data_IF_531913990377
#
_entry.id   IF_531913990377
#
_cell.length_a   1.000
_cell.length_b   1.000
_cell.length_c   1.000
_cell.angle_alpha   90.00
_cell.angle_beta   90.00
_cell.angle_gamma   90.00
#
_symmetry.space_group_name_H-M   'P 1'
#
loop_
_entity.id
_entity.type
_entity.pdbx_description
1 polymer ?
#
# COMPACT_ATOMS: atom_id res chain seq x y z
N UNK A 1 7.51 -8.15 -6.03
CA UNK A 1 7.69 -7.80 -7.56
C UNK A 1 6.57 -7.52 -8.04
N UNK A 2 5.56 -7.40 -7.73
CA UNK A 2 4.32 -6.66 -8.63
C UNK A 2 4.34 -5.26 -8.53
N UNK A 3 4.82 -4.68 -6.79
CA UNK A 3 4.75 -3.24 -6.82
C UNK A 3 5.73 -2.46 -7.66
N UNK A 4 6.66 -3.41 -8.00
CA UNK A 4 7.55 -2.39 -8.46
C UNK A 4 7.25 -2.33 -10.27
N UNK A 5 6.48 -3.33 -10.38
CA UNK A 5 5.96 -3.24 -11.79
C UNK A 5 4.49 -2.28 -12.08
N UNK A 6 4.19 -1.81 -11.63
CA UNK A 6 2.76 -0.87 -10.64
C UNK A 6 3.31 0.78 -10.96
N UNK A 7 4.30 0.62 -9.83
CA UNK A 7 5.21 1.62 -9.74
C UNK A 7 5.95 2.15 -10.79
N UNK A 8 6.76 1.25 -11.63
CA UNK A 8 7.09 1.52 -12.70
C UNK A 8 6.37 2.07 -13.86
N UNK A 9 5.33 1.34 -13.75
CA UNK A 9 4.23 1.56 -15.04
C UNK A 9 3.88 3.28 -14.61
N UNK A 10 3.22 4.12 -13.32
CA UNK A 10 2.81 4.92 -13.03
C UNK A 10 3.62 6.39 -13.05
N UNK A 11 5.08 5.53 -12.98
CA UNK A 11 5.93 6.86 -12.94
C UNK A 11 6.32 6.94 -14.46
N UNK A 12 6.28 6.21 -15.80
CA UNK A 12 5.93 6.99 -17.62
C UNK A 12 5.04 8.16 -17.26
N UNK A 13 6.02 8.67 -18.66
CA UNK A 13 5.03 10.14 -18.79
C UNK A 13 3.98 9.62 -19.51
N UNK A 14 2.58 10.39 -19.17
CA UNK A 14 1.55 10.13 -20.49
C UNK A 14 1.89 9.41 -21.70
N UNK A 15 2.43 10.40 -22.49
CA UNK A 15 3.20 9.95 -23.99
C UNK A 15 3.19 8.52 -24.22
N UNK A 16 3.73 7.64 -22.54
CA UNK A 16 4.17 6.29 -23.20
C UNK A 16 3.31 5.75 -22.59
N UNK A 17 1.82 6.00 -21.74
CA UNK A 17 0.87 5.14 -21.18
C UNK A 17 -0.45 5.11 -22.49
N UNK A 18 -0.23 5.53 -23.72
CA UNK A 18 -1.30 5.43 -24.60
C UNK A 18 -2.26 3.95 -24.44
N UNK A 19 -3.59 4.54 -24.04
CA UNK A 19 -4.60 3.27 -23.50
C UNK A 19 -4.49 2.44 -22.65
N UNK A 20 -3.94 3.42 -21.77
CA UNK A 20 -3.94 3.04 -20.02
C UNK A 20 -5.20 3.19 -19.16
N UNK A 21 -5.83 2.04 -18.48
CA UNK A 21 -7.23 2.40 -17.94
C UNK A 21 -6.74 3.16 -17.02
N UNK A 22 -5.70 4.18 -16.61
CA UNK A 22 -5.38 4.39 -15.41
C UNK A 22 -4.70 5.69 -15.95
N UNK A 23 -5.87 7.25 -15.66
CA UNK A 23 -4.99 8.68 -15.73
C UNK A 23 -4.32 8.89 -14.68
N UNK A 24 -3.12 9.70 -14.78
CA UNK A 24 -2.16 9.79 -13.69
C UNK A 24 -2.61 11.61 -13.69
N UNK A 25 -2.93 12.06 -12.43
CA UNK A 25 -3.76 13.33 -12.17
C UNK A 25 -2.44 13.91 -11.50
N UNK A 26 -2.10 15.56 -11.50
CA UNK A 26 -0.94 15.78 -10.83
C UNK A 26 -1.89 16.80 -9.94
N UNK A 27 -3.27 17.17 -10.16
CA UNK A 27 -4.08 18.00 -9.18
C UNK A 27 -4.67 16.93 -8.15
N UNK A 28 -4.74 16.64 -6.56
CA UNK A 28 -5.05 15.55 -6.06
C UNK A 28 -6.48 16.07 -5.78
N UNK A 29 -7.03 17.32 -6.39
CA UNK A 29 -8.48 17.50 -6.04
C UNK A 29 -9.23 16.58 -7.27
N UNK A 30 -8.23 16.51 -8.52
CA UNK A 30 -9.24 15.65 -9.83
C UNK A 30 -8.84 13.98 -9.64
N UNK A 31 -8.27 13.53 -8.49
CA UNK A 31 -7.50 12.87 -7.79
C UNK A 31 -8.94 11.63 -7.40
N UNK A 32 -9.60 10.60 -8.49
CA UNK A 32 -10.41 9.51 -8.03
C UNK A 32 -9.82 8.58 -6.69
N UNK A 33 -8.37 8.74 -6.75
CA UNK A 33 -7.50 7.18 -6.27
C UNK A 33 -6.23 7.64 -5.85
N UNK A 34 -5.51 7.43 -5.09
CA UNK A 34 -4.74 7.52 -4.07
C UNK A 34 -3.53 6.59 -4.43
N UNK A 35 -2.44 6.21 -5.55
CA UNK A 35 -1.37 4.98 -4.85
C UNK A 35 -0.75 5.65 -3.96
N UNK A 36 -0.37 4.73 -2.65
CA UNK A 36 0.10 4.74 -1.65
C UNK A 36 1.52 3.49 -2.49
N UNK A 37 2.86 4.21 -2.32
CA UNK A 37 4.30 3.22 -2.99
C UNK A 37 4.38 2.32 -2.48
N UNK A 38 3.97 1.88 -1.44
CA UNK A 38 4.47 0.66 -0.32
C UNK A 38 5.44 -0.73 -0.32
N UNK A 39 6.40 -0.78 -0.65
CA UNK A 39 6.61 -2.01 -1.04
C UNK A 39 7.16 -2.74 0.07
N UNK A 40 5.84 -4.12 0.50
CA UNK A 40 5.71 -5.06 1.38
C UNK A 40 6.36 -5.83 0.70
N UNK A 41 7.28 -6.23 -0.01
CA UNK A 41 7.64 -7.25 -0.58
C UNK A 41 9.86 -7.32 -0.06
N UNK A 42 9.74 -5.69 -0.28
CA UNK A 42 11.08 -5.31 0.36
C UNK A 42 11.49 -5.12 2.00
N UNK A 43 9.93 -5.04 2.42
CA UNK A 43 10.11 -5.15 3.90
C UNK A 43 10.96 -6.50 4.89
N UNK A 44 10.18 -7.38 4.01
CA UNK A 44 10.63 -8.64 4.36
C UNK A 44 12.04 -9.66 3.88
N UNK A 45 12.46 -8.76 3.14
CA UNK A 45 13.83 -9.03 2.59
C UNK A 45 14.95 -8.61 3.23
N UNK A 46 14.90 -7.05 3.77
CA UNK A 46 15.23 -6.46 4.68
C UNK A 46 15.16 -6.50 6.01
N UNK A 47 14.39 -7.38 6.45
CA UNK A 47 13.75 -7.61 8.03
C UNK A 47 14.68 -8.38 8.16
N UNK A 48 15.67 -8.38 8.93
CA UNK A 48 16.88 -9.56 9.37
C UNK A 48 16.18 -10.48 10.15
N UNK A 49 15.79 -11.58 9.42
CA UNK A 49 15.30 -12.86 10.00
C UNK A 49 16.25 -12.96 11.63
N UNK A 50 15.69 -12.52 12.91
CA UNK A 50 15.70 -12.80 14.20
C UNK A 50 17.52 -12.59 13.95
N UNK A 51 18.20 -11.27 14.09
CA UNK A 51 19.42 -11.40 14.43
C UNK A 51 20.58 -12.40 15.53
N UNK A 52 20.95 -13.30 14.76
CA UNK A 52 21.53 -14.27 15.61
C UNK A 52 23.19 -14.31 15.55
N UNK A 53 23.73 -13.08 15.31
CA UNK A 53 24.63 -12.32 15.27
C UNK A 53 25.34 -10.98 15.72
N UNK A 54 25.32 -10.81 17.06
CA UNK A 54 25.61 -9.14 17.49
C UNK A 54 26.41 -8.01 16.24
N UNK A 55 25.59 -7.27 15.87
CA UNK A 55 25.93 -6.29 14.87
C UNK A 55 25.12 -4.92 15.03
N UNK A 56 26.13 -4.00 15.78
CA UNK A 56 25.37 -2.35 15.94
C UNK A 56 24.95 -1.85 15.21
N UNK A 57 24.35 -2.05 14.63
CA UNK A 57 23.86 -1.32 13.14
C UNK A 57 22.66 -1.47 13.71
N UNK A 58 21.88 -0.06 12.94
CA UNK A 58 20.06 0.00 13.22
C UNK A 58 19.32 -0.95 12.77
N UNK A 59 19.20 -2.17 13.15
CA UNK A 59 18.49 -3.10 12.51
C UNK A 59 16.95 -2.15 12.06
N UNK A 60 17.10 -2.70 10.70
CA UNK A 60 15.97 -2.33 9.95
C UNK A 60 14.39 -2.76 10.53
N UNK A 61 13.66 -2.06 11.22
CA UNK A 61 12.59 -2.82 11.79
C UNK A 61 11.27 -2.28 10.66
N UNK A 62 10.97 -3.55 10.31
CA UNK A 62 9.53 -3.46 9.39
C UNK A 62 8.48 -3.00 10.32
N UNK A 63 8.02 -3.66 11.88
CA UNK A 63 7.17 -3.03 12.30
C UNK A 63 7.09 -1.46 12.43
N UNK A 64 8.52 -0.59 12.36
CA UNK A 64 8.68 0.62 13.14
C UNK A 64 8.39 1.33 11.53
N UNK A 65 8.44 0.63 10.63
CA UNK A 65 7.95 1.20 9.11
C UNK A 65 6.81 1.14 8.99
N UNK A 66 5.82 0.24 9.23
CA UNK A 66 4.87 -0.15 9.36
C UNK A 66 3.98 1.18 10.16
N UNK A 67 4.17 1.58 11.18
CA UNK A 67 3.93 2.65 12.34
C UNK A 67 3.59 3.61 11.43
N UNK A 68 5.70 3.90 11.18
CA UNK A 68 5.62 5.15 10.67
C UNK A 68 5.14 5.67 9.38
N UNK A 69 4.84 4.88 8.59
CA UNK A 69 3.66 5.08 7.02
C UNK A 69 2.22 5.58 7.20
N UNK A 70 1.70 5.06 8.85
CA UNK A 70 0.32 4.75 9.08
C UNK A 70 0.48 6.29 9.85
N UNK A 71 1.36 6.93 10.54
CA UNK A 71 1.70 8.13 10.96
C UNK A 71 1.97 9.09 10.08
N UNK A 72 2.29 8.95 9.10
CA UNK A 72 2.83 9.82 7.83
C UNK A 72 1.18 9.71 6.95
N UNK A 73 0.89 8.87 6.84
CA UNK A 73 -0.67 8.77 5.81
C UNK A 73 -1.86 9.50 6.75
N UNK A 74 -1.97 9.12 8.76
CA UNK A 74 -2.80 9.86 8.88
C UNK A 74 -2.62 11.15 9.18
N UNK A 75 -1.99 12.01 8.67
CA UNK A 75 -1.52 13.53 8.47
C UNK A 75 -2.00 14.29 7.65
N UNK A 76 -1.88 13.11 6.64
CA UNK A 76 -2.43 14.24 4.97
C UNK A 76 -4.19 14.33 4.95
N UNK A 77 -4.36 15.17 4.72
CA UNK A 77 -5.39 15.93 4.13
C UNK A 77 -6.81 15.09 3.39
N UNK A 78 -5.95 14.62 2.17
CA UNK A 78 -6.83 13.74 1.68
C UNK A 78 -7.16 12.37 2.22
N UNK A 79 -5.98 11.85 3.45
CA UNK A 79 -6.22 10.54 3.63
C UNK A 79 -6.97 10.72 5.06
N UNK A 80 -7.20 11.90 5.85
CA UNK A 80 -8.49 12.18 6.62
C UNK A 80 -10.02 12.19 5.81
N UNK A 81 -9.76 12.79 4.84
CA UNK A 81 -11.51 13.35 4.27
C UNK A 81 -12.17 11.92 3.58
N UNK A 82 -11.51 10.41 3.59
CA UNK A 82 -12.18 9.63 3.13
C UNK A 82 -11.83 8.50 3.93
N UNK A 83 -11.34 8.62 5.03
CA UNK A 83 -10.69 7.91 6.15
C UNK A 83 -9.69 6.48 5.11
N UNK A 84 -8.64 7.06 4.03
CA UNK A 84 -8.38 6.17 3.23
C UNK A 84 -8.98 5.51 2.71
N UNK A 85 -10.02 5.48 2.37
CA UNK A 85 -11.11 4.64 2.03
C UNK A 85 -10.75 4.19 -0.03
N UNK A 86 -10.23 5.44 -0.64
CA UNK A 86 -9.64 5.99 -1.74
C UNK A 86 -8.18 5.90 -2.11
N UNK A 87 -7.61 4.92 -1.21
CA UNK A 87 -6.38 4.56 -1.26
C UNK A 87 -6.08 3.50 -1.82
N UNK A 88 -4.97 3.41 -2.74
CA UNK A 88 -4.64 1.99 -3.36
C UNK A 88 -3.49 1.39 -2.74
N UNK A 89 -3.25 0.63 -1.80
CA UNK A 89 -1.89 0.18 -1.26
C UNK A 89 -1.81 -1.62 -1.77
N UNK A 90 -0.28 -1.81 -2.21
CA UNK A 90 -0.17 -2.82 -2.87
C UNK A 90 0.18 -3.85 -1.60
N UNK A 91 -0.37 -4.87 -1.18
CA UNK A 91 -0.18 -5.55 -0.13
C UNK A 91 0.36 -6.67 -0.60
N UNK A 92 1.34 -6.76 -1.20
CA UNK A 92 1.92 -8.49 -1.87
C UNK A 92 2.15 -9.48 -0.93
N UNK A 93 2.72 -8.88 0.24
CA UNK A 93 3.08 -9.77 1.32
C UNK A 93 1.65 -9.18 2.48
N UNK A 94 1.05 -10.49 2.99
CA UNK A 94 0.14 -10.13 4.25
C UNK A 94 0.82 -9.82 5.19
N UNK A 95 2.32 -10.18 6.08
CA UNK A 95 2.78 -9.69 6.98
C UNK A 95 3.50 -8.54 6.88
N UNK A 96 3.64 -7.68 5.74
CA UNK A 96 3.93 -6.80 5.58
C UNK A 96 3.12 -5.38 6.51
N UNK A 97 1.67 -5.51 6.58
CA UNK A 97 0.59 -5.01 7.44
C UNK A 97 0.29 -5.63 8.40
N UNK A 98 0.74 -6.67 8.88
CA UNK A 98 0.13 -7.34 10.13
C UNK A 98 -0.58 -6.56 11.51
N UNK A 99 0.80 -5.65 11.96
CA UNK A 99 0.68 -4.52 13.02
C UNK A 99 -0.61 -3.35 12.64
N UNK A 100 -0.70 -3.19 11.27
CA UNK A 100 -1.89 -1.85 11.07
C UNK A 100 -2.36 -2.21 10.26
N UNK A 101 -2.75 -3.59 9.75
CA UNK A 101 -3.61 -4.13 9.04
C UNK A 101 -5.43 -3.64 9.35
N UNK A 102 -5.77 -3.11 10.60
CA UNK A 102 -6.67 -2.37 11.00
C UNK A 102 -6.98 -0.96 10.64
N UNK A 103 -6.26 -0.28 10.43
CA UNK A 103 -5.84 1.10 9.85
C UNK A 103 -5.97 1.11 8.95
N UNK A 104 -5.90 0.15 7.93
CA UNK A 104 -5.71 0.12 6.45
C UNK A 104 -6.91 -0.26 5.87
N UNK A 105 -7.45 -1.32 6.55
CA UNK A 105 -8.14 -2.39 6.00
C UNK A 105 -9.50 -1.33 5.34
N UNK A 106 -9.49 -0.01 5.09
CA UNK A 106 -10.46 0.37 5.00
C UNK A 106 -10.50 0.87 3.17
N UNK A 107 -8.78 0.97 3.02
CA UNK A 107 -8.39 0.95 1.70
C UNK A 107 -8.30 -0.08 0.78
N UNK A 108 -8.06 0.55 -0.53
CA UNK A 108 -8.28 -0.63 -1.69
C UNK A 108 -6.74 -1.68 -1.53
N UNK A 109 -7.02 -2.42 -1.20
CA UNK A 109 -5.74 -3.40 -1.01
C UNK A 109 -5.70 -4.48 -2.37
N UNK A 110 -4.41 -4.21 -2.91
CA UNK A 110 -3.91 -5.11 -3.81
C UNK A 110 -2.87 -6.21 -3.48
N UNK A 111 -3.77 -7.61 -3.11
CA UNK A 111 -3.21 -8.66 -2.22
C UNK A 111 -2.79 -9.26 -3.87
N UNK A 112 -1.74 -10.28 -3.48
CA UNK A 112 -1.54 -11.78 -4.29
C UNK A 112 -2.02 -12.61 -3.68
N UNK A 113 -1.64 -12.75 -2.38
CA UNK A 113 -1.66 -13.92 -1.63
C UNK A 113 -3.28 -13.76 -0.42
N UNK A 114 -4.04 -14.55 -1.03
CA UNK A 114 -5.42 -14.71 -0.85
C UNK A 114 -5.57 -15.44 0.59
N UNK A 115 -4.60 -16.03 1.39
CA UNK A 115 -4.79 -17.36 2.11
C UNK A 115 -5.14 -16.67 3.38
N UNK A 116 -4.62 -15.39 3.43
CA UNK A 116 -4.34 -15.04 5.21
C UNK A 116 -5.51 -14.13 5.34
N UNK A 117 -5.71 -13.11 4.67
CA UNK A 117 -7.15 -12.00 4.80
C UNK A 117 -8.57 -13.07 4.65
N UNK A 118 -8.91 -12.29 6.42
CA UNK A 118 -10.50 -12.50 6.41
C UNK A 118 -11.07 -11.41 5.46
N UNK A 119 -12.64 -11.66 4.94
CA UNK A 119 -13.65 -11.06 4.10
C UNK A 119 -13.78 -9.66 4.63
N UNK A 120 -13.28 -9.11 5.55
CA UNK A 120 -13.31 -7.94 6.09
C UNK A 120 -12.10 -7.10 5.68
N UNK A 121 -10.92 -7.67 5.50
CA UNK A 121 -9.88 -6.86 4.87
C UNK A 121 -9.84 -6.96 3.33
N UNK A 122 -9.85 -8.24 2.79
CA UNK A 122 -9.97 -8.27 1.44
C UNK A 122 -11.47 -8.98 0.74
N UNK A 123 -11.80 -8.30 0.09
CA UNK A 123 -13.04 -8.53 -0.62
C UNK A 123 -13.75 -7.77 -1.42
N UNK A 124 -13.99 -8.30 -2.62
CA UNK A 124 -14.57 -7.45 -3.74
C UNK A 124 -15.72 -6.55 -3.60
N UNK A 125 -17.19 -7.53 -2.15
CA UNK A 125 -17.98 -6.47 -1.71
C UNK A 125 -17.38 -5.19 -0.79
N UNK A 126 -16.74 -5.28 -0.40
CA UNK A 126 -15.90 -3.87 0.53
C UNK A 126 -15.04 -3.03 -0.91
N UNK A 127 -14.64 -3.94 -1.81
CA UNK A 127 -13.84 -3.09 -2.62
C UNK A 127 -14.34 -2.25 -3.85
N UNK A 128 -16.35 -2.89 -3.88
CA UNK A 128 -17.05 -2.38 -4.93
C UNK A 128 -17.67 -1.33 -4.72
N UNK A 129 -17.98 -0.91 -3.38
CA UNK A 129 -18.90 0.22 -2.91
C UNK A 129 -18.95 1.27 -4.27
N UNK A 130 -18.49 1.17 -5.44
CA UNK A 130 -19.32 2.24 -6.10
C UNK A 130 -20.53 1.38 -6.89
N UNK A 131 -21.80 1.44 -6.08
CA UNK A 131 -22.70 1.01 -7.16
C UNK A 131 -24.21 1.56 -6.99
N UNK A 132 -24.32 2.89 -7.79
CA UNK A 132 -25.27 3.51 -8.11
C UNK A 132 -25.80 4.64 -7.43
#
# INVERSE_FOLDING_TARGET
MGEWYLFKDLLKPESERFGSPIQKVLDPEEADFFYVPFFSSLSLIVNPARSSSGSDKPLYSDEENQVALIEWLEEQVYWKRNNGQDHVIMASDPNAFYKVIDKVKYSVLLVCDFGWLKEDKGSLVKDRRYQC
#
